data_IF_471793225342
#
_entry.id   IF_471793225342
#
_cell.length_a   1.000
_cell.length_b   1.000
_cell.length_c   1.000
_cell.angle_alpha   90.00
_cell.angle_beta   90.00
_cell.angle_gamma   90.00
#
_symmetry.space_group_name_H-M   'P 1'
#
loop_
_entity.id
_entity.type
_entity.pdbx_description
1 polymer ?
#
# COMPACT_ATOMS: atom_id res chain seq x y z
N UNK A 1 -16.84 -15.83 -10.26
CA UNK A 1 -16.96 -14.33 -11.50
C UNK A 1 -18.35 -13.92 -11.38
N UNK A 2 -19.29 -13.39 -11.03
CA UNK A 2 -20.19 -12.84 -11.56
C UNK A 2 -20.20 -11.28 -12.02
N UNK A 3 -20.86 -11.10 -12.35
CA UNK A 3 -20.58 -9.71 -12.90
C UNK A 3 -22.22 -9.32 -12.23
N UNK A 4 -21.55 -7.92 -11.04
CA UNK A 4 -22.21 -7.47 -10.24
C UNK A 4 -21.99 -6.18 -10.21
N UNK A 5 -23.16 -5.61 -11.10
CA UNK A 5 -22.79 -4.19 -11.76
C UNK A 5 -22.25 -4.04 -12.65
N UNK A 6 -20.57 -3.28 -11.87
CA UNK A 6 -20.06 -2.76 -12.96
C UNK A 6 -18.14 -4.18 -12.83
N UNK A 7 -18.25 -4.42 -11.48
CA UNK A 7 -16.94 -5.40 -11.09
C UNK A 7 -17.07 -6.62 -11.46
N UNK A 8 -15.97 -7.61 -11.75
CA UNK A 8 -16.02 -8.49 -12.09
C UNK A 8 -15.72 -9.07 -10.53
N UNK A 9 -16.69 -9.93 -10.27
CA UNK A 9 -16.76 -9.55 -8.36
C UNK A 9 -16.25 -11.26 -7.84
N UNK A 10 -16.06 -11.65 -7.33
CA UNK A 10 -15.39 -12.70 -7.10
C UNK A 10 -16.79 -13.69 -5.81
N UNK A 11 -16.39 -14.89 -5.54
CA UNK A 11 -17.01 -15.30 -4.54
C UNK A 11 -16.44 -14.93 -3.31
N UNK A 12 -15.40 -13.88 -2.99
CA UNK A 12 -14.89 -13.84 -1.43
C UNK A 12 -15.78 -11.95 -1.14
N UNK A 13 -16.08 -11.40 -2.46
CA UNK A 13 -16.35 -9.71 -2.55
C UNK A 13 -15.11 -9.19 -3.28
N UNK A 14 -13.79 -9.75 -3.64
CA UNK A 14 -12.97 -8.90 -4.21
C UNK A 14 -13.75 -8.86 -5.17
N UNK A 15 -12.84 -7.83 -5.84
CA UNK A 15 -13.44 -6.91 -7.13
C UNK A 15 -12.30 -6.11 -8.14
N UNK A 16 -12.47 -6.80 -9.36
CA UNK A 16 -11.86 -6.30 -10.59
C UNK A 16 -12.69 -5.19 -11.20
N UNK A 17 -11.91 -4.36 -11.93
CA UNK A 17 -12.97 -3.66 -12.46
C UNK A 17 -13.42 -4.24 -13.63
N UNK A 18 -14.31 -4.03 -14.34
CA UNK A 18 -14.57 -4.79 -15.46
C UNK A 18 -13.79 -4.19 -16.88
N UNK A 19 -13.97 -3.02 -16.63
CA UNK A 19 -13.36 -1.84 -17.60
C UNK A 19 -11.95 -2.06 -17.57
N UNK A 20 -11.01 -2.34 -16.62
CA UNK A 20 -9.33 -2.39 -16.61
C UNK A 20 -9.17 -3.31 -17.12
N UNK A 21 -9.87 -4.88 -16.19
CA UNK A 21 -9.50 -5.39 -17.06
C UNK A 21 -10.47 -6.11 -17.71
N UNK A 22 -10.23 -7.28 -19.04
CA UNK A 22 -11.30 -8.16 -19.96
C UNK A 22 -11.73 -9.13 -18.67
N UNK A 23 -13.17 -9.65 -18.89
CA UNK A 23 -13.27 -10.91 -17.55
C UNK A 23 -12.43 -11.91 -18.25
N UNK A 24 -11.40 -12.19 -18.98
CA UNK A 24 -10.42 -13.02 -18.84
C UNK A 24 -9.69 -12.45 -18.23
N UNK A 25 -9.19 -11.05 -18.06
CA UNK A 25 -8.07 -10.63 -17.42
C UNK A 25 -8.10 -10.73 -15.69
N UNK A 26 -9.14 -9.98 -15.19
CA UNK A 26 -10.22 -9.94 -14.39
C UNK A 26 -10.49 -11.24 -13.78
N UNK A 27 -11.00 -12.49 -14.61
CA UNK A 27 -10.37 -14.21 -14.05
C UNK A 27 -9.29 -14.01 -13.57
N UNK A 28 -7.88 -13.72 -14.33
CA UNK A 28 -6.89 -13.79 -14.20
C UNK A 28 -6.21 -12.84 -13.05
N UNK A 29 -6.46 -12.21 -12.61
CA UNK A 29 -6.38 -11.13 -11.43
C UNK A 29 -7.20 -11.76 -9.97
N UNK A 30 -8.47 -12.13 -10.39
CA UNK A 30 -8.88 -12.99 -9.86
C UNK A 30 -8.24 -14.00 -8.90
N UNK A 31 -7.67 -14.54 -10.17
CA UNK A 31 -6.41 -16.06 -9.83
C UNK A 31 -5.21 -15.12 -9.08
N UNK A 32 -4.92 -13.66 -9.60
CA UNK A 32 -3.46 -12.73 -8.55
C UNK A 32 -4.03 -12.83 -7.57
N UNK A 33 -5.52 -12.21 -6.97
CA UNK A 33 -5.67 -12.24 -5.32
C UNK A 33 -6.01 -13.50 -4.67
N UNK A 34 -5.07 -13.14 -3.13
CA UNK A 34 -5.33 -14.29 -2.36
C UNK A 34 -5.68 -13.88 -1.07
N UNK A 35 -6.96 -14.01 -1.31
CA UNK A 35 -7.42 -14.20 0.87
C UNK A 35 -7.41 -12.46 1.02
N UNK A 36 -7.46 -11.60 0.00
CA UNK A 36 -8.22 -10.38 -0.38
C UNK A 36 -9.63 -10.60 0.21
N UNK A 37 -10.26 -9.89 1.12
CA UNK A 37 -11.85 -9.90 1.26
C UNK A 37 -11.60 -8.43 0.75
N UNK A 38 -13.17 -8.43 0.32
CA UNK A 38 -13.11 -6.98 0.02
C UNK A 38 -12.55 -5.74 -0.70
N UNK A 39 -11.38 -6.66 -1.10
CA UNK A 39 -10.17 -5.66 -2.13
C UNK A 39 -10.43 -5.40 -3.13
N UNK A 40 -10.28 -4.47 -3.78
CA UNK A 40 -10.43 -3.96 -5.19
C UNK A 40 -9.04 -4.10 -6.24
N UNK A 41 -9.81 -3.89 -7.18
CA UNK A 41 -8.93 -3.78 -7.98
C UNK A 41 -7.25 -4.38 -8.22
N UNK A 42 -7.02 -5.51 -7.56
CA UNK A 42 -6.28 -5.82 -6.84
C UNK A 42 -5.12 -6.20 -7.86
N UNK A 43 -4.22 -5.61 -7.91
CA UNK A 43 -3.06 -6.52 -8.90
C UNK A 43 -1.79 -7.16 -8.27
N UNK A 44 -2.04 -8.45 -7.80
CA UNK A 44 -0.93 -8.59 -7.54
C UNK A 44 -0.91 -8.98 -5.74
N UNK A 45 -2.39 -8.05 -5.59
CA UNK A 45 -2.12 -7.90 -3.60
C UNK A 45 -2.86 -9.29 -3.16
N UNK A 46 -2.67 -8.98 -1.67
CA UNK A 46 -2.72 -9.96 -0.96
C UNK A 46 -3.48 -9.38 0.40
N UNK A 47 -3.84 -10.37 1.27
CA UNK A 47 -4.02 -10.31 2.98
C UNK A 47 -4.66 -8.57 3.04
N UNK A 48 -6.03 -8.24 2.86
CA UNK A 48 -6.24 -7.39 2.63
C UNK A 48 -7.65 -7.36 3.02
N UNK A 49 -7.99 -6.62 4.20
CA UNK A 49 -9.32 -6.11 4.31
C UNK A 49 -9.45 -5.32 4.18
N UNK A 50 -10.17 -4.89 2.85
CA UNK A 50 -10.34 -4.00 2.29
C UNK A 50 -9.08 -3.18 2.02
N UNK A 51 -8.15 -3.46 1.27
CA UNK A 51 -6.92 -3.27 1.02
C UNK A 51 -6.92 -3.09 -0.44
N UNK A 52 -6.37 -2.02 -1.22
CA UNK A 52 -6.56 -2.07 -2.50
C UNK A 52 -5.08 -1.92 -3.29
N UNK A 53 -4.98 -2.73 -4.99
CA UNK A 53 -3.62 -2.46 -5.48
C UNK A 53 -2.62 -2.73 -5.28
N UNK A 54 -1.91 -3.49 -5.37
CA UNK A 54 -1.23 -4.23 -4.17
C UNK A 54 0.46 -4.51 -4.39
N UNK A 55 0.29 -4.49 -5.46
CA UNK A 55 2.19 -4.26 -6.30
C UNK A 55 1.32 -3.19 -7.03
N UNK A 56 2.26 -1.83 -6.21
CA UNK A 56 1.40 -0.59 -5.99
C UNK A 56 0.49 -0.46 -5.23
N UNK A 57 0.64 -1.34 -3.88
CA UNK A 57 -0.64 -0.89 -2.54
C UNK A 57 -0.58 0.77 -2.21
N UNK A 58 -1.36 0.59 -1.88
CA UNK A 58 -1.32 2.25 -1.83
C UNK A 58 -2.34 2.26 -0.74
N UNK A 59 -2.08 2.59 0.68
CA UNK A 59 -3.11 2.99 1.39
C UNK A 59 -4.39 2.31 1.89
N UNK A 60 -4.56 1.18 1.78
CA UNK A 60 -5.16 -0.03 2.27
C UNK A 60 -5.03 0.81 3.84
N UNK A 61 -6.31 0.57 4.56
CA UNK A 61 -6.68 0.54 6.09
C UNK A 61 -5.41 -0.87 6.45
N UNK A 62 -4.35 -0.51 7.37
CA UNK A 62 -3.34 -1.27 7.33
C UNK A 62 -3.05 -2.11 5.86
N UNK A 63 -2.64 -1.01 5.62
CA UNK A 63 -1.73 -1.47 3.93
C UNK A 63 -0.15 -1.77 4.40
N UNK A 64 0.09 -2.95 3.47
CA UNK A 64 0.71 -3.90 4.13
C UNK A 64 1.64 -4.42 2.73
N UNK A 65 3.12 -4.40 2.83
CA UNK A 65 3.34 -4.96 1.51
C UNK A 65 3.42 -4.43 0.19
N UNK A 66 3.21 -2.94 0.04
CA UNK A 66 3.19 -2.89 -1.22
C UNK A 66 4.75 -2.12 -1.75
N UNK A 67 4.44 -2.57 -2.92
CA UNK A 67 6.06 -1.92 -3.88
C UNK A 67 5.24 -0.31 -4.55
N UNK A 68 6.02 0.62 -4.45
CA UNK A 68 5.22 1.66 -4.26
C UNK A 68 4.51 1.83 -3.89
N UNK A 69 4.50 1.72 -2.47
CA UNK A 69 3.05 2.20 -1.50
C UNK A 69 3.60 4.10 -1.61
N UNK A 70 2.55 4.46 -1.23
CA UNK A 70 2.37 5.47 -1.21
C UNK A 70 1.43 6.28 -0.15
N UNK A 71 1.34 6.56 0.96
CA UNK A 71 0.65 6.72 2.12
C UNK A 71 -0.12 6.54 3.03
N UNK A 72 0.19 5.33 3.46
CA UNK A 72 -0.73 4.68 4.09
C UNK A 72 -0.60 5.22 5.49
N UNK A 73 -2.26 5.10 5.86
CA UNK A 73 -2.38 5.14 7.25
C UNK A 73 -1.54 4.31 8.59
N UNK A 74 -1.45 3.42 7.86
CA UNK A 74 -0.84 2.20 8.77
C UNK A 74 0.38 1.16 7.45
N UNK A 75 1.07 2.27 6.91
CA UNK A 75 1.96 1.11 5.54
C UNK A 75 3.22 1.00 6.66
N UNK A 76 3.01 -0.27 6.40
CA UNK A 76 4.04 -0.90 7.54
C UNK A 76 4.94 -2.43 6.20
N UNK A 77 6.19 -2.13 6.22
CA UNK A 77 6.89 -2.48 5.43
C UNK A 77 6.89 -2.17 4.12
N UNK A 78 6.58 -1.20 3.64
CA UNK A 78 6.14 -0.79 2.18
C UNK A 78 7.74 -0.33 1.58
N UNK A 79 7.85 -0.51 0.64
CA UNK A 79 9.47 -0.39 -0.64
C UNK A 79 9.07 0.76 -1.40
N UNK A 80 9.80 1.46 -1.74
CA UNK A 80 9.57 3.32 -2.23
C UNK A 80 8.07 3.92 -2.15
N UNK A 81 8.01 3.78 -0.01
CA UNK A 81 7.14 4.10 0.14
C UNK A 81 7.17 5.74 0.69
N UNK A 82 6.29 6.50 -0.02
CA UNK A 82 5.99 7.70 0.08
C UNK A 82 4.71 8.15 1.33
N UNK A 83 5.27 9.63 2.10
CA UNK A 83 4.14 9.96 2.35
C UNK A 83 3.40 10.03 3.72
N UNK A 84 3.73 8.50 3.89
CA UNK A 84 2.33 7.74 4.70
C UNK A 84 2.76 7.96 6.73
N UNK A 85 1.28 7.70 7.28
CA UNK A 85 1.23 8.64 8.37
C UNK A 85 1.92 8.07 9.78
N UNK A 86 1.47 6.65 8.97
CA UNK A 86 2.49 5.82 10.02
C UNK A 86 3.36 5.03 8.79
N UNK A 87 4.91 5.22 8.92
CA UNK A 87 5.56 3.95 8.08
C UNK A 87 6.62 3.58 9.31
N UNK A 88 5.84 2.35 9.60
CA UNK A 88 6.69 1.47 10.35
C UNK A 88 8.02 0.58 9.51
N UNK A 89 8.95 0.51 9.81
CA UNK A 89 9.99 -0.08 9.37
C UNK A 89 10.40 -0.06 7.25
N UNK A 90 9.25 1.12 6.85
CA UNK A 90 9.72 0.50 6.12
C UNK A 90 11.18 1.24 4.75
N UNK A 91 11.48 0.77 3.59
CA UNK A 91 12.55 1.32 3.09
C UNK A 91 12.15 2.21 2.11
N UNK A 92 12.83 3.33 1.54
CA UNK A 92 12.75 4.10 0.66
C UNK A 92 11.76 4.94 0.66
N UNK A 93 11.56 5.35 1.96
CA UNK A 93 10.39 6.11 3.02
C UNK A 93 11.06 7.50 2.64
N UNK A 94 10.08 8.19 2.25
CA UNK A 94 9.77 9.86 1.59
C UNK A 94 8.70 10.51 2.49
N UNK A 95 9.25 11.52 3.21
CA UNK A 95 8.32 12.64 4.12
C UNK A 95 7.07 11.66 4.83
N UNK A 96 7.23 11.09 5.72
CA UNK A 96 6.31 10.12 6.54
C UNK A 96 6.09 11.07 7.67
N UNK A 97 5.11 11.33 8.31
CA UNK A 97 4.88 11.82 9.35
C UNK A 97 5.39 11.46 10.71
N UNK A 98 5.47 9.79 11.27
CA UNK A 98 6.08 9.46 12.10
C UNK A 98 6.50 7.99 11.41
N UNK A 99 7.94 7.72 11.44
CA UNK A 99 8.83 7.28 10.96
C UNK A 99 9.09 6.37 12.07
N UNK A 100 9.24 4.72 12.09
CA UNK A 100 9.81 4.40 13.13
C UNK A 100 11.04 3.54 12.56
N UNK A 101 11.71 3.46 13.31
CA UNK A 101 12.88 2.73 12.57
C UNK A 101 13.39 2.33 11.16
N UNK A 102 12.64 2.87 10.19
CA UNK A 102 12.77 2.97 8.60
C UNK A 102 14.27 3.40 8.17
N UNK A 103 14.27 2.84 6.99
CA UNK A 103 15.37 2.78 5.90
C UNK A 103 15.02 4.25 5.09
N UNK A 104 16.94 4.53 4.70
CA UNK A 104 16.72 5.58 3.65
C UNK A 104 15.77 6.52 3.44
N UNK A 105 15.57 7.25 4.58
CA UNK A 105 14.03 7.86 4.68
C UNK A 105 14.66 9.54 4.30
N UNK A 106 14.03 10.12 3.72
CA UNK A 106 14.09 11.34 3.55
C UNK A 106 13.47 12.32 4.18
N UNK A 107 13.47 13.36 4.60
CA UNK A 107 12.49 14.43 4.67
C UNK A 107 11.59 14.20 6.14
N UNK A 108 11.20 13.05 6.73
CA UNK A 108 10.25 12.77 7.82
C UNK A 108 10.02 13.62 8.52
N UNK A 109 9.35 14.05 9.06
CA UNK A 109 8.64 14.72 10.37
C UNK A 109 9.45 13.87 11.34
N UNK A 110 8.99 13.04 12.14
CA UNK A 110 9.76 12.13 13.26
C UNK A 110 9.83 10.69 12.85
N UNK A 111 11.10 10.85 13.05
CA UNK A 111 11.92 9.48 13.05
C UNK A 111 12.98 9.01 14.36
N UNK A 112 12.61 7.95 14.78
CA UNK A 112 13.16 6.79 15.71
C UNK A 112 13.78 5.58 15.00
N UNK A 113 15.03 6.27 15.39
CA UNK A 113 16.47 5.42 14.92
C UNK A 113 16.88 5.16 13.06
N UNK A 114 16.05 5.65 12.61
CA UNK A 114 16.83 5.69 10.86
C UNK A 114 18.18 5.98 10.14
N UNK A 115 18.46 4.77 9.67
CA UNK A 115 20.19 5.44 9.72
C UNK A 115 20.59 6.50 8.23
N UNK A 116 19.71 6.64 7.55
CA UNK A 116 19.84 7.73 6.84
C UNK A 116 18.90 9.24 7.01
N UNK A 117 19.13 10.10 8.12
CA UNK A 117 18.82 11.02 8.34
C UNK A 117 19.35 12.23 7.51
N UNK A 118 19.37 12.34 6.26
CA UNK A 118 20.14 12.97 5.46
C UNK A 118 19.45 14.68 5.44
N UNK A 119 18.38 14.76 5.79
CA UNK A 119 17.72 16.01 5.41
C UNK A 119 16.70 16.45 6.99
N UNK A 120 17.10 15.63 8.38
CA UNK A 120 16.81 16.14 9.28
C UNK A 120 16.95 17.65 9.97
N UNK A 121 17.57 18.21 8.95
CA UNK A 121 18.18 19.81 9.69
C UNK A 121 17.23 20.93 8.83
N UNK A 122 15.76 20.84 9.01
CA UNK A 122 15.16 21.73 8.65
C UNK A 122 13.88 21.39 9.89
N UNK A 123 14.02 22.33 11.08
CA UNK A 123 13.30 23.00 11.58
C UNK A 123 12.65 22.28 12.70
N UNK A 124 13.00 22.20 13.69
CA UNK A 124 12.56 22.94 15.11
C UNK A 124 13.93 22.76 16.04
N UNK A 125 14.12 24.22 16.15
CA UNK A 125 14.70 25.31 17.34
C UNK A 125 13.65 25.32 18.21
N UNK A 126 13.29 24.52 19.62
CA UNK A 126 12.86 25.09 20.75
C UNK A 126 13.94 25.30 21.52
#
# INVERSE_FOLDING_TARGET
>A
MKLIENYYTDSKNNKWNKFVYSKKEAVALSKTLENCTNCINCEHCKNCDGCVNCIGCIDCIDCINCINCNGCKICINCDNSYCCLKCIECINCDSCKECKNCKECKNCISCENAKYREYLKHDSKI
#
